data_IF_439254653914
#
_entry.id   IF_439254653914
#
_cell.length_a   1.000
_cell.length_b   1.000
_cell.length_c   1.000
_cell.angle_alpha   90.00
_cell.angle_beta   90.00
_cell.angle_gamma   90.00
#
_symmetry.space_group_name_H-M   'P 1'
#
loop_
_entity.id
_entity.type
_entity.pdbx_description
1 polymer ?
#
# COMPACT_ATOMS: atom_id res chain seq x y z
N UNK A 1 -0.22 4.01 -26.23
CA UNK A 1 0.24 3.11 -26.62
C UNK A 1 1.34 2.46 -25.13
N UNK A 2 0.85 1.75 -24.84
CA UNK A 2 1.98 1.36 -23.18
C UNK A 2 2.62 0.88 -23.92
N UNK A 3 3.95 1.22 -23.57
CA UNK A 3 5.14 1.07 -23.53
C UNK A 3 5.62 -0.26 -23.13
N UNK A 4 5.94 -1.56 -23.86
CA UNK A 4 6.45 -2.53 -23.47
C UNK A 4 7.58 -2.38 -22.96
N UNK A 5 8.92 -3.06 -22.37
CA UNK A 5 9.74 -2.95 -21.50
C UNK A 5 10.69 -3.45 -22.47
N UNK A 6 10.24 -3.67 -23.96
CA UNK A 6 11.23 -3.92 -25.32
C UNK A 6 11.27 -2.65 -25.53
N UNK A 7 10.00 -1.54 -26.12
CA UNK A 7 10.11 -0.03 -26.29
C UNK A 7 10.66 1.11 -25.72
N UNK A 8 10.94 0.55 -24.40
CA UNK A 8 11.73 1.22 -23.66
C UNK A 8 13.23 1.43 -23.36
N UNK A 9 13.67 0.12 -23.89
CA UNK A 9 14.89 -0.04 -24.41
C UNK A 9 15.55 0.70 -25.27
N UNK A 10 14.67 0.39 -26.24
CA UNK A 10 14.87 0.76 -28.03
C UNK A 10 14.74 2.50 -27.97
N UNK A 11 14.14 3.38 -26.94
CA UNK A 11 14.64 4.35 -27.20
C UNK A 11 15.24 5.41 -25.97
N UNK A 12 15.63 4.52 -25.10
CA UNK A 12 16.78 4.81 -24.02
C UNK A 12 18.27 4.70 -25.02
N UNK A 13 18.40 3.39 -25.56
CA UNK A 13 19.39 3.01 -26.55
C UNK A 13 19.44 4.20 -28.04
N UNK A 14 18.56 4.67 -28.60
CA UNK A 14 18.15 5.28 -29.51
C UNK A 14 18.68 7.06 -28.73
N UNK A 15 18.35 7.16 -27.69
CA UNK A 15 18.87 8.75 -26.76
C UNK A 15 20.17 8.50 -26.85
N UNK A 16 21.06 7.27 -26.48
CA UNK A 16 22.45 7.33 -26.22
C UNK A 16 23.52 7.44 -27.32
N UNK A 17 22.73 6.92 -28.74
CA UNK A 17 23.25 6.90 -29.95
C UNK A 17 23.26 8.42 -30.74
N UNK A 18 22.09 9.21 -30.34
CA UNK A 18 21.61 10.10 -31.07
C UNK A 18 22.66 11.45 -30.70
N UNK A 19 23.27 12.40 -31.37
CA UNK A 19 24.20 13.47 -31.40
C UNK A 19 23.34 14.39 -30.43
N UNK A 20 24.36 15.57 -29.67
CA UNK A 20 23.64 16.38 -29.26
C UNK A 20 23.02 16.88 -29.73
N UNK A 21 21.31 17.08 -29.17
CA UNK A 21 20.25 18.12 -30.15
C UNK A 21 19.34 17.20 -30.25
N UNK A 22 19.19 16.34 -30.83
CA UNK A 22 18.45 15.22 -31.37
C UNK A 22 17.89 14.29 -30.38
N UNK A 23 18.50 14.29 -29.48
CA UNK A 23 17.88 13.65 -28.11
C UNK A 23 16.73 14.38 -27.03
N UNK A 24 16.48 15.67 -27.52
CA UNK A 24 15.27 16.04 -27.23
C UNK A 24 14.26 15.96 -28.45
N UNK A 25 14.39 15.73 -29.14
CA UNK A 25 13.84 15.43 -30.51
C UNK A 25 12.62 14.39 -30.25
N UNK A 26 13.68 13.28 -30.41
CA UNK A 26 13.16 11.85 -29.91
C UNK A 26 12.21 11.80 -28.86
N UNK A 27 12.73 12.75 -27.59
CA UNK A 27 12.34 12.44 -26.11
C UNK A 27 10.60 12.94 -26.73
N UNK A 28 10.43 14.21 -27.10
CA UNK A 28 9.33 15.29 -27.70
C UNK A 28 8.25 14.01 -28.04
N UNK A 29 8.61 13.64 -29.22
CA UNK A 29 8.14 12.38 -30.23
C UNK A 29 7.25 11.30 -29.24
N UNK A 30 8.37 10.80 -28.23
CA UNK A 30 7.73 10.00 -27.28
C UNK A 30 6.77 10.45 -25.83
N UNK A 31 6.96 11.41 -26.05
CA UNK A 31 6.76 12.20 -24.74
C UNK A 31 6.80 11.72 -23.70
N UNK A 32 8.36 11.42 -23.80
CA UNK A 32 9.14 10.98 -22.43
C UNK A 32 10.02 12.63 -21.66
N UNK A 33 9.99 12.50 -20.82
CA UNK A 33 10.56 13.97 -19.93
C UNK A 33 12.46 12.91 -19.67
N UNK A 34 13.40 13.65 -19.65
CA UNK A 34 14.96 13.10 -19.36
C UNK A 34 14.94 12.84 -18.24
N UNK A 35 13.89 12.96 -17.42
CA UNK A 35 14.48 11.93 -15.91
C UNK A 35 14.14 10.62 -15.93
N UNK A 36 13.14 10.44 -17.40
CA UNK A 36 12.78 8.85 -17.50
C UNK A 36 13.82 7.84 -18.07
N UNK A 37 15.02 8.85 -19.18
CA UNK A 37 16.10 8.68 -19.46
C UNK A 37 16.97 7.88 -18.22
N UNK A 38 17.06 8.70 -17.58
CA UNK A 38 18.01 8.45 -15.97
C UNK A 38 17.51 7.08 -15.31
N UNK A 39 15.79 7.35 -15.10
CA UNK A 39 15.36 6.44 -14.12
C UNK A 39 15.66 4.72 -15.05
N UNK A 40 15.42 4.81 -16.38
CA UNK A 40 16.07 3.43 -17.23
C UNK A 40 17.65 3.19 -17.29
N UNK A 41 18.23 4.05 -17.81
CA UNK A 41 19.48 3.66 -16.88
C UNK A 41 20.20 2.91 -16.22
N UNK A 42 19.52 3.80 -14.42
CA UNK A 42 19.65 3.22 -13.56
C UNK A 42 19.48 1.59 -13.54
N UNK A 43 18.49 1.34 -13.93
CA UNK A 43 17.36 0.26 -13.81
C UNK A 43 18.19 -0.48 -14.89
N UNK A 44 18.74 -0.20 -16.04
CA UNK A 44 19.40 -0.83 -16.81
C UNK A 44 20.93 -1.43 -16.16
N UNK A 45 21.50 -0.90 -15.29
CA UNK A 45 22.74 -0.78 -14.53
C UNK A 45 22.99 -2.03 -13.13
N UNK A 46 21.63 -1.27 -13.11
CA UNK A 46 21.39 -2.59 -12.12
C UNK A 46 20.29 -3.59 -11.85
N UNK A 47 20.08 -3.91 -13.40
CA UNK A 47 19.46 -5.42 -13.99
C UNK A 47 17.90 -5.69 -13.84
N UNK A 48 17.60 -4.33 -13.29
CA UNK A 48 15.90 -4.27 -13.01
C UNK A 48 14.85 -3.69 -14.05
N UNK A 49 15.86 -3.69 -15.20
CA UNK A 49 14.79 -3.34 -16.54
C UNK A 49 13.30 -4.03 -16.50
N UNK A 50 13.47 -5.37 -15.93
CA UNK A 50 11.69 -6.48 -16.54
C UNK A 50 11.03 -5.48 -15.20
N UNK A 51 11.22 -4.97 -14.31
CA UNK A 51 10.42 -4.30 -12.82
C UNK A 51 10.02 -2.98 -13.44
N UNK A 52 10.59 -2.49 -14.58
CA UNK A 52 10.74 -1.02 -14.49
C UNK A 52 9.15 -0.90 -15.03
N UNK A 53 7.83 -0.43 -14.39
CA UNK A 53 6.90 -0.21 -14.60
C UNK A 53 6.56 1.78 -14.63
N UNK A 54 6.02 1.98 -15.80
CA UNK A 54 5.91 3.43 -15.66
C UNK A 54 4.45 3.92 -14.81
N UNK A 55 5.05 4.35 -13.76
CA UNK A 55 4.83 4.79 -12.62
C UNK A 55 2.73 5.70 -12.36
N UNK A 56 2.90 6.72 -13.75
CA UNK A 56 1.85 7.01 -13.94
C UNK A 56 1.01 6.49 -14.71
N UNK A 57 1.16 5.49 -15.39
CA UNK A 57 0.16 4.60 -15.88
C UNK A 57 -0.20 3.46 -15.44
N UNK A 58 0.79 2.88 -14.09
CA UNK A 58 0.67 2.14 -13.57
C UNK A 58 -1.17 1.14 -12.76
N UNK A 59 -2.15 0.91 -13.07
CA UNK A 59 -3.01 0.77 -12.94
C UNK A 59 -3.42 -0.45 -11.38
N UNK A 60 -1.71 -1.33 -11.05
CA UNK A 60 -1.87 -1.40 -9.81
C UNK A 60 -1.50 -0.50 -9.06
N UNK A 61 -1.46 0.62 -8.83
CA UNK A 61 -1.66 1.81 -7.89
C UNK A 61 -2.74 2.27 -6.99
N UNK A 62 -3.64 2.16 -7.76
CA UNK A 62 -5.21 2.44 -6.94
C UNK A 62 -5.74 1.60 -6.31
N UNK A 63 -5.27 0.00 -6.52
CA UNK A 63 -5.65 -1.08 -5.71
C UNK A 63 -4.92 -1.48 -4.40
N UNK A 64 -3.65 -0.91 -4.55
CA UNK A 64 -2.72 -1.63 -3.61
C UNK A 64 -3.07 -0.37 -2.16
N UNK A 65 -3.49 1.05 -3.03
CA UNK A 65 -3.61 2.15 -2.11
C UNK A 65 -4.76 1.97 -0.88
N UNK A 66 -6.09 1.39 -1.85
CA UNK A 66 -7.24 1.02 -1.61
C UNK A 66 -7.17 -0.07 -0.68
N UNK A 67 -6.61 -1.19 -0.91
CA UNK A 67 -6.58 -2.42 0.16
C UNK A 67 -6.06 -1.98 1.48
N UNK A 68 -4.42 -1.38 1.40
CA UNK A 68 -3.91 -0.46 2.59
C UNK A 68 -4.75 0.27 3.65
N UNK A 69 -5.55 1.14 3.15
CA UNK A 69 -6.91 2.04 3.78
C UNK A 69 -7.57 1.35 4.35
N UNK A 70 -8.27 0.54 3.36
CA UNK A 70 -8.98 -0.74 3.97
C UNK A 70 -8.59 -1.59 5.44
N UNK A 71 -7.23 -2.08 5.27
CA UNK A 71 -6.65 -2.67 6.52
C UNK A 71 -6.26 -2.17 7.64
N UNK A 72 -6.26 -0.71 7.69
CA UNK A 72 -5.83 -0.03 8.55
C UNK A 72 -7.16 0.56 9.19
N UNK A 73 -8.36 0.81 8.39
CA UNK A 73 -9.63 0.94 9.20
C UNK A 73 -10.54 -0.53 9.62
N UNK A 74 -10.01 -1.75 9.25
CA UNK A 74 -10.32 -2.66 9.72
C UNK A 74 -9.44 -3.03 11.13
N UNK A 75 -7.92 -2.78 11.16
CA UNK A 75 -7.69 -2.83 12.22
C UNK A 75 -8.14 -1.91 13.37
N UNK A 76 -8.22 -1.00 13.28
CA UNK A 76 -9.05 0.11 14.04
C UNK A 76 -9.73 -0.32 14.55
N UNK A 77 -11.13 -0.92 13.90
CA UNK A 77 -12.41 -1.70 14.24
C UNK A 77 -12.44 -2.90 15.01
N UNK A 78 -11.15 -3.36 15.05
CA UNK A 78 -10.67 -4.94 15.56
C UNK A 78 -10.16 -3.93 16.87
N UNK A 79 -9.12 -3.63 17.18
CA UNK A 79 -9.02 -2.85 18.28
C UNK A 79 -9.97 -2.17 18.84
N UNK A 80 -10.96 -1.52 18.43
CA UNK A 80 -12.42 -1.00 19.30
C UNK A 80 -12.86 -1.85 19.84
N UNK A 81 -13.42 -2.84 19.04
CA UNK A 81 -14.28 -3.90 19.16
C UNK A 81 -13.71 -4.90 20.37
N UNK A 82 -12.39 -5.20 20.50
CA UNK A 82 -11.80 -5.76 21.31
C UNK A 82 -11.82 -5.09 22.84
N UNK A 83 -11.68 -3.66 22.86
CA UNK A 83 -11.82 -3.07 23.86
C UNK A 83 -13.36 -3.07 24.80
N UNK A 84 -14.24 -2.38 23.58
CA UNK A 84 -15.79 -2.79 24.17
C UNK A 84 -16.20 -3.92 24.52
N UNK A 85 -15.69 -5.66 24.00
CA UNK A 85 -15.85 -6.57 24.97
C UNK A 85 -15.11 -6.96 25.98
N UNK A 86 -14.24 -6.66 26.43
CA UNK A 86 -13.26 -6.54 27.58
C UNK A 86 -13.93 -5.68 28.36
N UNK A 87 -14.24 -4.51 28.35
CA UNK A 87 -15.31 -3.94 29.24
C UNK A 87 -16.52 -4.71 29.62
N UNK A 88 -17.27 -5.20 28.46
CA UNK A 88 -18.29 -5.98 28.81
C UNK A 88 -18.08 -7.55 29.74
N UNK A 89 -17.37 -8.04 29.49
CA UNK A 89 -16.80 -9.32 30.06
C UNK A 89 -16.14 -8.76 31.53
N UNK A 90 -15.71 -7.73 31.79
CA UNK A 90 -15.41 -7.21 33.38
C UNK A 90 -17.06 -6.46 34.09
N UNK A 91 -17.80 -6.03 33.23
CA UNK A 91 -18.98 -5.65 33.64
C UNK A 91 -19.33 -6.81 34.32
N UNK A 92 -20.04 -8.20 33.11
CA UNK A 92 -19.93 -9.70 33.55
C UNK A 92 -20.12 -10.64 34.95
N UNK A 93 -18.58 -10.08 34.90
CA UNK A 93 -17.81 -10.13 36.05
C UNK A 93 -18.31 -9.99 37.37
N UNK A 94 -18.21 -8.36 37.16
CA UNK A 94 -19.00 -7.83 38.32
C UNK A 94 -20.01 -8.15 39.00
N UNK A 95 -21.31 -7.96 37.95
CA UNK A 95 -22.39 -8.64 38.16
C UNK A 95 -22.23 -9.77 38.47
N UNK A 96 -21.63 -10.66 38.45
CA UNK A 96 -21.16 -12.26 38.76
C UNK A 96 -21.47 -12.33 40.02
N UNK A 97 -19.80 -11.25 40.66
CA UNK A 97 -19.47 -11.44 42.37
C UNK A 97 -20.72 -10.65 42.92
N UNK A 98 -21.15 -9.65 42.38
CA UNK A 98 -22.47 -8.99 43.48
C UNK A 98 -23.43 -9.53 43.34
N UNK A 99 -23.95 -10.57 42.26
CA UNK A 99 -25.22 -11.86 43.03
C UNK A 99 -24.43 -12.63 43.81
N UNK A 100 -23.44 -12.99 43.64
CA UNK A 100 -23.10 -14.28 44.58
C UNK A 100 -22.61 -13.85 46.32
N UNK A 101 -22.54 -12.36 46.02
CA UNK A 101 -22.39 -11.82 47.37
C UNK A 101 -23.83 -11.85 47.80
N UNK A 102 -24.94 -11.74 47.37
CA UNK A 102 -26.50 -11.63 47.63
C UNK A 102 -26.98 -12.73 48.13
N UNK A 103 -26.47 -13.79 47.09
CA UNK A 103 -26.80 -14.97 47.73
C UNK A 103 -26.85 -15.28 49.25
N UNK A 104 -25.43 -15.40 49.32
CA UNK A 104 -24.45 -15.50 50.54
C UNK A 104 -25.10 -14.53 52.10
N UNK A 105 -25.36 -13.83 51.48
CA UNK A 105 -26.31 -12.94 52.55
C UNK A 105 -28.04 -13.42 52.67
N UNK A 106 -28.04 -13.50 51.76
CA UNK A 106 -29.50 -14.16 51.70
C UNK A 106 -29.43 -15.53 52.58
N UNK A 107 -28.75 -16.52 52.14
CA UNK A 107 -28.59 -17.81 53.20
C UNK A 107 -28.15 -17.49 55.11
N UNK A 108 -27.40 -16.16 55.26
CA UNK A 108 -26.90 -15.61 56.52
C UNK A 108 -28.05 -15.72 57.54
N UNK A 109 -29.20 -14.96 56.54
CA UNK A 109 -30.60 -14.10 56.79
C UNK A 109 -31.13 -15.12 57.51
N UNK A 110 -31.27 -16.92 57.37
CA UNK A 110 -32.35 -17.60 57.75
C UNK A 110 -32.01 -18.19 58.48
#
# INVERSE_FOLDING_TARGET
>A
MRASSAGLRNVAAGCDAAPTGEKGAILRRERLYHSHIIEWRAARDAGAMATLVDKRTSAARPKKAAELAELERLRKKVARLEKEGAQKDAALELLGKAHALLELLSESAD
#
